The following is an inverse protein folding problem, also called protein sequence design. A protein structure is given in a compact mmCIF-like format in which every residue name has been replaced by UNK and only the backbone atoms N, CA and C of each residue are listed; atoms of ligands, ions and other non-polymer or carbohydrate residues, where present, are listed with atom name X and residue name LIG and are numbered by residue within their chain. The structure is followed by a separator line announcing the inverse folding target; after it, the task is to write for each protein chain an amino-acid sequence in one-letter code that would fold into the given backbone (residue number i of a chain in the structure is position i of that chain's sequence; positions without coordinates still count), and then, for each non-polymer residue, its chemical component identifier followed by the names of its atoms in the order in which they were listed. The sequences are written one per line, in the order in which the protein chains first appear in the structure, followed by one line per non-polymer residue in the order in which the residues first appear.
data_IF_667498195994
#
_entry.id   IF_667498195994
#
_cell.length_a   1.000
_cell.length_b   1.000
_cell.length_c   1.000
_cell.angle_alpha   90.00
_cell.angle_beta   90.00
_cell.angle_gamma   90.00
#
_symmetry.space_group_name_H-M   'P 1'
#
loop_
_entity.id
_entity.type
_entity.pdbx_description
1 polymer ?
#
# COMPACT_ATOMS: atom_id res chain seq x y z
N UNK A 1 27.23 -69.89 -22.70
CA UNK A 1 26.40 -69.19 -22.20
C UNK A 1 26.31 -67.23 -22.19
N UNK A 2 25.61 -67.35 -23.24
CA UNK A 2 24.24 -67.80 -24.36
C UNK A 2 23.08 -67.93 -23.31
N UNK A 3 22.11 -67.39 -23.96
CA UNK A 3 20.91 -67.53 -23.95
C UNK A 3 20.23 -65.37 -22.98
N UNK A 4 19.38 -64.70 -23.64
CA UNK A 4 18.11 -64.46 -24.19
C UNK A 4 16.65 -64.91 -23.02
N UNK A 5 15.71 -64.41 -23.39
CA UNK A 5 15.22 -63.81 -23.97
C UNK A 5 13.93 -63.16 -22.97
N UNK A 6 13.06 -62.26 -23.47
CA UNK A 6 12.62 -61.26 -24.36
C UNK A 6 11.88 -60.12 -23.97
N UNK A 7 11.13 -59.11 -24.55
CA UNK A 7 10.61 -58.11 -24.18
C UNK A 7 9.95 -57.33 -23.00
N UNK A 8 8.65 -56.69 -23.19
CA UNK A 8 7.80 -55.35 -23.84
C UNK A 8 7.80 -54.68 -23.58
N UNK A 9 7.86 -53.02 -24.22
CA UNK A 9 6.65 -52.73 -25.36
C UNK A 9 6.20 -51.49 -24.25
N UNK A 10 5.84 -50.19 -25.29
CA UNK A 10 5.60 -49.79 -26.52
C UNK A 10 5.59 -48.16 -26.52
N UNK A 11 6.21 -47.28 -27.55
CA UNK A 11 6.05 -46.19 -27.83
C UNK A 11 4.85 -45.95 -28.72
N UNK A 12 4.23 -44.59 -28.79
CA UNK A 12 3.36 -44.14 -29.58
C UNK A 12 3.26 -42.50 -29.35
N UNK A 13 3.65 -41.59 -30.69
CA UNK A 13 3.52 -40.34 -30.80
C UNK A 13 2.39 -40.27 -32.23
N UNK A 14 1.99 -39.30 -31.91
CA UNK A 14 1.05 -38.38 -33.29
C UNK A 14 0.40 -39.03 -34.22
N UNK A 15 -0.80 -39.10 -34.23
CA UNK A 15 -1.57 -38.44 -35.75
C UNK A 15 -2.58 -37.42 -35.36
N UNK A 16 -3.18 -36.60 -36.33
CA UNK A 16 -3.77 -35.87 -36.12
C UNK A 16 -5.43 -35.73 -37.09
N UNK A 17 -6.08 -35.53 -37.87
CA UNK A 17 -7.24 -34.22 -36.96
C UNK A 17 -8.44 -34.50 -37.72
N UNK A 18 -9.84 -35.22 -37.34
CA UNK A 18 -11.05 -35.41 -38.26
C UNK A 18 -12.25 -35.39 -37.00
N UNK A 19 -12.52 -33.89 -36.54
CA UNK A 19 -14.05 -33.42 -36.31
C UNK A 19 -14.18 -31.98 -36.42
N UNK A 20 -14.37 -31.38 -37.97
CA UNK A 20 -14.23 -30.13 -38.46
C UNK A 20 -15.29 -30.10 -39.36
N UNK A 21 -16.65 -30.69 -39.28
CA UNK A 21 -18.00 -30.33 -40.33
C UNK A 21 -18.79 -30.95 -39.68
N UNK A 22 -19.49 -30.30 -38.73
CA UNK A 22 -20.96 -29.72 -38.58
C UNK A 22 -21.34 -28.60 -38.04
N UNK A 23 -22.36 -27.99 -39.21
CA UNK A 23 -22.54 -26.66 -39.09
C UNK A 23 -24.07 -26.20 -39.93
N UNK A 24 -24.61 -25.74 -39.50
CA UNK A 24 -25.72 -25.45 -39.44
C UNK A 24 -27.14 -26.64 -39.18
N UNK A 25 -27.89 -26.52 -38.74
CA UNK A 25 -28.89 -25.40 -38.29
C UNK A 25 -29.64 -24.99 -37.08
N UNK A 26 -29.48 -23.88 -36.32
CA UNK A 26 -30.95 -23.58 -35.53
C UNK A 26 -30.46 -22.12 -35.34
N UNK A 27 -30.75 -20.63 -36.58
CA UNK A 27 -30.76 -19.45 -36.44
C UNK A 27 -32.11 -19.41 -35.44
N UNK A 28 -31.97 -18.90 -34.54
CA UNK A 28 -33.07 -18.46 -33.29
C UNK A 28 -32.52 -17.33 -33.12
N UNK A 29 -33.72 -15.84 -33.05
CA UNK A 29 -33.61 -14.63 -33.24
C UNK A 29 -33.48 -14.16 -32.09
N UNK A 30 -32.59 -13.94 -31.38
CA UNK A 30 -32.40 -12.73 -29.45
C UNK A 30 -32.50 -11.39 -30.34
N UNK A 31 -33.85 -10.75 -30.60
CA UNK A 31 -33.74 -9.27 -30.50
C UNK A 31 -32.87 -8.68 -29.49
N UNK A 32 -31.89 -8.08 -29.33
CA UNK A 32 -31.04 -7.35 -28.55
C UNK A 32 -32.00 -6.25 -28.05
N UNK A 33 -32.78 -6.14 -27.66
CA UNK A 33 -33.13 -4.76 -27.10
C UNK A 33 -32.34 -3.86 -26.17
N UNK A 34 -31.82 -2.85 -26.56
CA UNK A 34 -31.51 -1.94 -26.28
C UNK A 34 -31.32 -1.48 -25.09
N UNK A 35 -31.25 -1.98 -23.91
CA UNK A 35 -31.48 -1.37 -22.76
C UNK A 35 -30.85 -0.62 -22.15
N UNK A 36 -31.14 0.60 -22.65
CA UNK A 36 -30.12 2.05 -21.86
C UNK A 36 -29.95 1.76 -20.32
N UNK A 37 -29.59 1.18 -19.44
CA UNK A 37 -29.38 1.42 -18.29
C UNK A 37 -29.15 3.02 -17.63
N UNK A 38 -29.94 3.29 -16.66
CA UNK A 38 -29.07 5.30 -16.70
C UNK A 38 -28.49 4.87 -15.99
N UNK A 39 -27.08 5.03 -16.43
CA UNK A 39 -25.90 5.42 -15.27
C UNK A 39 -26.09 6.96 -14.14
N UNK A 40 -26.87 6.79 -13.03
CA UNK A 40 -27.14 7.31 -12.58
C UNK A 40 -26.57 6.67 -10.96
N UNK A 41 -26.03 5.89 -10.65
CA UNK A 41 -25.70 5.37 -9.42
C UNK A 41 -24.99 6.94 -8.54
N UNK A 42 -25.79 7.22 -7.73
CA UNK A 42 -25.38 8.72 -6.92
C UNK A 42 -24.45 8.22 -6.18
N UNK A 43 -23.18 8.61 -5.76
CA UNK A 43 -21.87 9.26 -5.18
C UNK A 43 -22.08 8.32 -3.73
N UNK A 44 -21.70 7.41 -2.86
CA UNK A 44 -21.84 7.40 -1.50
C UNK A 44 -22.12 8.67 -0.59
N UNK A 45 -22.86 8.51 -0.02
CA UNK A 45 -23.28 9.60 0.70
C UNK A 45 -22.11 9.88 2.14
N UNK A 46 -21.83 10.74 1.88
CA UNK A 46 -20.34 10.78 2.84
C UNK A 46 -20.51 10.27 4.11
N UNK A 47 -20.43 9.16 5.22
CA UNK A 47 -20.78 9.10 5.98
C UNK A 47 -19.93 9.64 6.75
N UNK A 48 -20.79 11.09 7.63
CA UNK A 48 -20.72 11.85 8.92
C UNK A 48 -20.29 10.74 10.11
N UNK A 49 -19.20 10.87 10.33
CA UNK A 49 -18.56 9.09 11.40
C UNK A 49 -19.29 8.30 12.37
N UNK A 50 -19.56 7.38 12.47
CA UNK A 50 -20.48 6.55 13.36
C UNK A 50 -19.69 7.30 14.79
N UNK A 51 -19.77 7.55 15.78
CA UNK A 51 -19.70 7.46 17.17
C UNK A 51 -18.36 6.64 17.55
N UNK A 52 -17.56 5.93 16.97
CA UNK A 52 -16.47 5.32 17.57
C UNK A 52 -15.55 6.20 18.00
N UNK A 53 -14.68 5.93 18.88
CA UNK A 53 -14.01 6.45 19.88
C UNK A 53 -12.73 7.12 18.80
N UNK A 54 -12.77 7.77 17.99
CA UNK A 54 -10.93 8.51 17.23
C UNK A 54 -10.12 8.84 18.30
N UNK A 55 -8.87 8.05 17.68
CA UNK A 55 -7.89 7.78 19.10
C UNK A 55 -7.94 9.24 19.52
N UNK A 56 -7.38 9.87 20.88
CA UNK A 56 -7.27 10.59 21.89
C UNK A 56 -5.95 10.90 21.39
N UNK A 57 -6.24 12.41 21.19
CA UNK A 57 -4.98 13.26 20.68
C UNK A 57 -3.84 12.70 21.41
N UNK A 58 -3.63 12.32 22.31
CA UNK A 58 -2.23 12.12 23.11
C UNK A 58 -1.85 11.19 22.05
N UNK A 59 -2.83 9.98 22.05
CA UNK A 59 -1.89 9.00 20.92
C UNK A 59 -1.40 9.02 19.94
N UNK A 60 -2.22 9.96 19.14
CA UNK A 60 -1.59 10.75 17.95
C UNK A 60 -0.45 11.62 18.26
N UNK A 61 -0.18 12.74 19.01
CA UNK A 61 0.74 13.38 19.27
C UNK A 61 1.95 12.45 20.10
N UNK A 62 1.61 11.59 20.47
CA UNK A 62 3.00 10.17 21.14
C UNK A 62 3.47 9.65 19.76
N UNK A 63 2.28 9.32 18.95
CA UNK A 63 3.22 8.81 17.22
C UNK A 63 4.12 9.91 16.62
N UNK A 64 3.74 11.15 16.59
CA UNK A 64 4.30 12.09 15.95
C UNK A 64 5.79 12.32 16.43
N UNK A 65 5.30 12.50 18.03
CA UNK A 65 6.70 12.48 18.69
C UNK A 65 8.04 11.47 18.67
N UNK A 66 7.31 10.10 18.87
CA UNK A 66 8.27 8.74 18.10
C UNK A 66 8.79 9.85 16.55
N UNK A 67 7.97 9.91 15.23
CA UNK A 67 8.43 10.07 14.21
C UNK A 67 9.20 11.13 14.54
N UNK A 68 9.41 12.44 15.27
CA UNK A 68 9.87 13.13 15.03
C UNK A 68 11.09 13.26 16.14
N UNK A 69 11.07 11.73 17.13
CA UNK A 69 12.33 11.45 17.73
C UNK A 69 13.41 10.56 16.98
N UNK A 70 13.24 10.76 15.73
CA UNK A 70 13.74 9.45 14.73
C UNK A 70 14.85 10.29 13.23
N UNK A 71 14.39 11.53 13.91
CA UNK A 71 14.79 12.91 12.96
C UNK A 71 16.43 12.84 12.94
N UNK A 72 17.41 12.79 12.21
CA UNK A 72 18.64 13.04 12.18
C UNK A 72 18.98 14.06 11.02
N UNK A 73 19.19 15.61 11.84
CA UNK A 73 19.59 16.76 11.30
C UNK A 73 20.80 16.37 10.20
N UNK A 74 21.68 15.63 10.08
CA UNK A 74 22.60 15.59 9.70
C UNK A 74 22.41 15.02 7.79
N UNK A 75 21.67 14.19 7.98
CA UNK A 75 20.89 13.16 7.11
C UNK A 75 19.73 13.71 6.35
N UNK A 76 19.21 14.82 7.32
CA UNK A 76 17.86 15.52 6.55
C UNK A 76 16.65 14.40 6.87
N UNK A 77 16.81 13.20 6.91
CA UNK A 77 15.46 12.12 7.02
C UNK A 77 15.34 11.81 8.75
N UNK A 78 14.37 11.05 8.61
CA UNK A 78 13.73 10.29 9.92
C UNK A 78 14.69 8.66 9.47
N UNK A 79 15.20 8.13 10.59
CA UNK A 79 15.42 6.74 10.46
C UNK A 79 14.15 5.57 10.36
N UNK A 80 14.71 4.28 10.18
CA UNK A 80 13.41 3.46 9.75
C UNK A 80 12.69 2.87 11.28
N UNK A 81 14.01 2.73 12.44
CA UNK A 81 13.34 2.34 13.52
C UNK A 81 14.49 2.96 14.54
N UNK A 82 13.90 2.00 15.37
CA UNK A 82 14.83 2.04 16.99
C UNK A 82 16.21 1.44 17.30
N UNK A 83 16.03 0.43 16.00
CA UNK A 83 16.45 -1.08 16.39
C UNK A 83 18.44 -1.17 15.99
N UNK A 84 18.29 -2.28 16.42
CA UNK A 84 20.35 -2.92 16.51
C UNK A 84 20.27 -3.78 15.20
N UNK A 85 19.02 -4.60 14.64
CA UNK A 85 19.07 -5.47 13.78
C UNK A 85 18.92 -4.45 12.17
N UNK A 86 19.43 -5.71 11.14
CA UNK A 86 19.44 -4.91 9.65
C UNK A 86 18.51 -5.92 8.95
N UNK A 87 17.62 -4.62 7.89
CA UNK A 87 17.18 -5.54 6.55
C UNK A 87 17.22 -4.71 5.18
N UNK A 88 18.67 -4.19 5.25
CA UNK A 88 19.38 -4.18 4.30
C UNK A 88 20.42 -4.76 3.83
N UNK A 89 20.75 -5.02 2.39
CA UNK A 89 21.95 -5.81 2.24
C UNK A 89 23.36 -5.58 2.67
N UNK A 90 23.46 -4.27 3.52
CA UNK A 90 25.04 -3.66 4.06
C UNK A 90 25.58 -4.05 5.25
N UNK A 91 23.70 -4.62 6.33
CA UNK A 91 23.95 -4.75 7.19
C UNK A 91 23.71 -3.27 8.05
N UNK A 92 23.31 -1.97 7.32
CA UNK A 92 23.46 -1.24 8.01
C UNK A 92 21.93 -0.86 9.25
N UNK A 93 22.09 -0.83 11.08
CA UNK A 93 21.31 -1.20 11.44
C UNK A 93 19.77 -0.21 11.37
N UNK A 94 18.54 -0.66 10.94
CA UNK A 94 17.25 -0.07 11.23
C UNK A 94 17.34 1.52 11.68
N UNK A 95 17.99 1.95 13.22
CA UNK A 95 18.45 2.80 13.97
C UNK A 95 19.32 3.73 12.89
N UNK A 96 20.03 3.51 11.73
CA UNK A 96 20.92 4.13 11.01
C UNK A 96 20.45 4.47 9.75
N UNK A 97 19.34 3.21 9.26
CA UNK A 97 18.83 3.08 7.43
C UNK A 97 17.96 4.05 7.51
N UNK A 98 17.83 4.65 6.65
CA UNK A 98 16.80 5.67 6.04
C UNK A 98 16.01 5.24 4.56
N UNK A 99 14.68 5.20 4.65
CA UNK A 99 14.20 5.05 3.09
C UNK A 99 13.52 6.10 3.31
N UNK A 100 14.00 6.52 1.48
CA UNK A 100 12.93 7.97 1.11
C UNK A 100 11.98 8.13 1.07
N UNK A 101 10.93 6.78 0.78
CA UNK A 101 9.13 6.84 0.18
C UNK A 101 9.08 6.14 1.20
N UNK A 102 8.78 5.08 2.07
CA UNK A 102 7.96 4.32 2.51
C UNK A 102 7.81 4.80 4.15
N UNK A 103 9.39 5.23 4.24
CA UNK A 103 9.03 5.99 5.73
C UNK A 103 8.96 7.23 5.31
N UNK A 104 9.89 8.12 4.14
CA UNK A 104 10.42 9.77 4.83
C UNK A 104 8.95 10.44 3.84
N UNK A 105 8.56 10.40 2.87
CA UNK A 105 7.69 10.69 1.69
C UNK A 105 6.30 10.48 2.76
N UNK A 106 5.91 9.50 3.62
CA UNK A 106 4.98 9.78 4.49
C UNK A 106 4.91 10.40 5.50
N UNK A 107 6.42 10.32 6.44
CA UNK A 107 6.96 11.16 7.14
C UNK A 107 6.50 12.26 7.14
N UNK A 108 7.07 12.70 6.49
CA UNK A 108 6.53 14.66 6.14
C UNK A 108 5.04 14.91 6.17
N UNK A 109 4.24 14.00 5.44
CA UNK A 109 3.08 14.45 5.96
C UNK A 109 2.21 14.39 6.75
N UNK A 110 2.38 13.26 7.87
CA UNK A 110 2.22 12.64 9.13
C UNK A 110 2.26 13.64 9.88
N UNK A 111 3.67 14.59 9.69
CA UNK A 111 4.29 15.57 11.10
C UNK A 111 4.19 16.71 10.36
N UNK A 112 3.02 16.81 9.27
CA UNK A 112 2.53 18.63 8.88
C UNK A 112 1.54 18.94 9.85
N UNK A 113 0.92 17.87 10.58
CA UNK A 113 0.00 18.43 11.67
C UNK A 113 0.50 18.75 12.88
N UNK A 114 1.59 18.32 13.12
CA UNK A 114 2.25 18.38 15.00
C UNK A 114 3.45 19.25 14.61
N UNK A 115 4.48 18.97 13.59
CA UNK A 115 6.06 19.51 13.65
C UNK A 115 5.96 19.97 12.42
N UNK A 116 5.22 21.10 11.73
CA UNK A 116 5.45 21.21 10.50
C UNK A 116 6.80 22.07 10.41
N UNK A 117 7.88 22.64 11.06
CA UNK A 117 9.03 22.79 10.36
C UNK A 117 9.95 22.00 10.42
N UNK A 118 9.78 20.60 10.94
CA UNK A 118 10.19 19.49 10.83
C UNK A 118 9.82 18.74 9.47
N UNK A 119 8.42 18.81 9.17
CA UNK A 119 8.13 18.40 8.32
C UNK A 119 8.44 18.69 6.53
N UNK A 120 8.75 20.19 7.25
CA UNK A 120 9.23 20.56 5.85
C UNK A 120 10.66 20.66 5.80
N UNK A 121 11.70 20.20 6.57
CA UNK A 121 13.03 20.32 6.32
C UNK A 121 13.21 18.15 5.92
N UNK A 122 12.06 17.36 6.48
CA UNK A 122 11.81 16.42 5.48
C UNK A 122 11.71 16.31 4.10
N UNK A 123 10.81 16.70 4.14
CA UNK A 123 9.84 17.22 2.40
C UNK A 123 11.12 18.02 1.48
N UNK A 124 12.15 18.74 1.70
CA UNK A 124 13.35 19.37 1.32
C UNK A 124 14.32 18.21 0.80
N UNK A 125 14.73 17.44 2.18
CA UNK A 125 15.21 16.49 2.20
C UNK A 125 14.65 14.93 0.63
N UNK A 126 13.45 14.83 0.57
CA UNK A 126 12.35 13.69 -0.15
C UNK A 126 12.89 14.70 -1.30
N UNK A 127 12.56 15.59 -1.42
CA UNK A 127 12.26 16.29 -2.99
C UNK A 127 13.71 16.27 -3.43
N UNK A 128 14.85 16.70 -2.99
CA UNK A 128 16.85 16.31 -3.94
C UNK A 128 16.80 14.52 -4.13
N UNK A 129 15.99 14.20 -3.46
CA UNK A 129 16.06 12.52 -3.79
C UNK A 129 15.37 12.39 -5.27
N UNK A 130 13.88 12.78 -4.81
CA UNK A 130 12.98 12.43 -6.30
C UNK A 130 13.20 13.20 -7.33
N UNK A 131 14.36 14.21 -7.15
CA UNK A 131 14.46 15.07 -8.65
C UNK A 131 15.92 14.33 -9.11
N UNK A 132 16.44 13.75 -8.68
CA UNK A 132 17.37 12.28 -8.81
C UNK A 132 17.21 11.03 -9.58
N UNK A 133 16.18 10.71 -8.73
CA UNK A 133 16.09 9.05 -8.39
C UNK A 133 13.91 8.69 -9.14
N UNK A 134 13.15 9.83 -9.59
CA UNK A 134 11.97 10.06 -9.67
C UNK A 134 11.52 9.55 -8.82
N UNK A 135 9.79 9.52 -8.33
CA UNK A 135 8.95 9.34 -7.50
C UNK A 135 8.79 7.52 -7.76
N UNK A 136 8.62 6.69 -6.94
CA UNK A 136 8.60 5.66 -6.69
C UNK A 136 8.14 4.81 -7.56
N UNK A 137 6.56 4.99 -8.09
CA UNK A 137 5.61 4.75 -9.15
C UNK A 137 4.95 3.63 -8.30
N UNK A 138 4.70 4.08 -6.65
CA UNK A 138 3.66 3.04 -5.63
C UNK A 138 3.22 4.03 -4.53
N UNK A 139 4.41 4.42 -3.45
CA UNK A 139 4.21 5.20 -2.21
C UNK A 139 3.63 6.49 -2.09
N UNK A 140 3.60 6.99 -3.77
CA UNK A 140 3.02 8.75 -3.82
C UNK A 140 1.68 8.80 -4.20
N UNK A 141 0.74 7.42 -4.29
CA UNK A 141 -0.64 7.56 -4.13
C UNK A 141 -1.22 8.00 -2.93
N UNK A 142 -0.35 7.54 -1.99
CA UNK A 142 -1.13 7.91 -0.77
C UNK A 142 -1.24 9.76 -0.27
N UNK A 143 -0.30 10.23 -1.06
CA UNK A 143 -0.56 11.85 -1.34
C UNK A 143 -1.30 12.59 -1.87
N UNK A 144 -2.27 12.09 -3.26
CA UNK A 144 -2.77 11.84 -3.93
C UNK A 144 -2.24 11.91 -5.44
N UNK A 145 -1.38 11.72 -5.48
CA UNK A 145 -0.64 11.03 -7.16
C UNK A 145 -1.11 9.81 -7.80
N UNK A 146 -0.76 9.97 -9.24
CA UNK A 146 -1.66 8.99 -9.84
C UNK A 146 -0.50 8.10 -9.56
N UNK A 147 -0.31 6.46 -9.87
CA UNK A 147 0.80 5.49 -10.11
C UNK A 147 0.27 4.77 -11.45
N UNK A 148 1.02 3.76 -11.68
CA UNK A 148 1.16 2.51 -12.96
C UNK A 148 -0.13 1.63 -12.03
N UNK A 149 -1.09 1.68 -12.97
CA UNK A 149 -2.06 0.27 -12.49
C UNK A 149 -1.41 -0.96 -12.47
N UNK A 150 -0.08 -0.70 -13.70
CA UNK A 150 0.94 -2.22 -13.70
C UNK A 150 1.82 -1.98 -12.47
N UNK A 151 0.86 -2.59 -11.13
CA UNK A 151 2.18 -2.69 -10.16
C UNK A 151 3.67 -3.22 -10.81
N UNK A 152 4.70 -3.25 -9.80
CA UNK A 152 6.00 -3.88 -10.21
C UNK A 152 6.52 -4.20 -8.74
N UNK A 153 7.61 -5.42 -9.00
CA UNK A 153 8.69 -5.29 -7.64
C UNK A 153 9.08 -3.98 -7.34
N UNK A 154 9.44 -3.90 -6.24
CA UNK A 154 10.72 -3.08 -5.84
C UNK A 154 12.01 -3.70 -6.12
N UNK A 155 12.56 -2.33 -6.35
CA UNK A 155 14.01 -1.97 -6.09
C UNK A 155 14.95 -1.70 -5.40
N UNK A 156 15.60 -1.99 -4.34
CA UNK A 156 16.08 -1.56 -3.55
C UNK A 156 17.36 -0.65 -3.88
N UNK A 157 17.96 0.59 -3.98
CA UNK A 157 18.86 1.17 -4.16
C UNK A 157 19.95 1.50 -3.23
N UNK A 158 20.60 2.05 -2.39
CA UNK A 158 21.73 2.92 -1.66
C UNK A 158 21.73 4.18 -2.31
N UNK A 159 21.91 5.11 -2.13
CA UNK A 159 21.64 6.38 -2.91
C UNK A 159 22.67 7.36 -1.88
N UNK A 160 22.67 6.93 -0.28
CA UNK A 160 23.09 8.33 0.43
C UNK A 160 24.34 6.66 1.60
N UNK A 161 25.43 7.70 1.75
CA UNK A 161 26.01 7.37 2.87
C UNK A 161 26.96 8.66 3.54
N UNK A 162 26.53 8.21 4.92
CA UNK A 162 26.57 9.39 5.77
C UNK A 162 27.83 9.17 6.53
N UNK A 163 28.16 9.86 8.12
CA UNK A 163 29.19 9.44 8.69
C UNK A 163 28.80 10.18 9.61
N UNK A 164 28.16 9.81 11.09
CA UNK A 164 27.38 10.97 12.49
C UNK A 164 28.15 9.97 13.57
N UNK A 165 28.49 11.10 14.10
CA UNK A 165 29.48 11.05 15.05
C UNK A 165 30.24 9.61 15.05
N UNK A 166 30.78 8.99 14.17
CA UNK A 166 32.17 8.03 13.71
C UNK A 166 31.10 6.73 13.48
N UNK A 167 29.69 7.21 13.51
CA UNK A 167 28.95 5.54 13.14
C UNK A 167 28.43 6.01 11.20
N UNK A 168 28.20 4.79 10.45
CA UNK A 168 27.90 5.06 9.60
C UNK A 168 26.17 5.18 9.04
N UNK A 169 26.06 5.63 8.26
CA UNK A 169 24.43 5.53 8.47
C UNK A 169 24.37 5.33 6.20
N UNK A 170 22.89 4.98 6.08
CA UNK A 170 22.74 4.58 4.65
C UNK A 170 21.44 5.03 4.51
N UNK A 171 21.08 5.89 3.10
CA UNK A 171 19.88 6.00 2.82
C UNK A 171 19.28 5.86 1.48
N UNK A 172 18.26 4.98 1.53
CA UNK A 172 18.11 3.69 0.36
C UNK A 172 16.60 4.18 -0.30
N UNK A 173 16.42 4.34 -1.89
CA UNK A 173 15.25 4.28 -2.23
C UNK A 173 14.74 2.86 -2.55
N UNK A 174 13.47 2.44 -2.50
CA UNK A 174 12.76 1.57 -3.26
C UNK A 174 11.71 1.86 -4.32
N UNK A 175 12.34 1.56 -5.71
CA UNK A 175 11.59 1.93 -6.98
C UNK A 175 10.74 0.94 -7.53
N UNK A 176 9.92 1.52 -8.06
CA UNK A 176 8.75 0.21 -8.78
C UNK A 176 8.78 0.80 -10.42
N UNK A 177 9.66 0.89 -11.08
CA UNK A 177 9.70 1.13 -12.48
C UNK A 177 10.06 0.13 -13.23
N UNK A 178 9.44 0.32 -14.54
CA UNK A 178 9.95 -0.59 -15.50
C UNK A 178 10.96 -1.45 -16.05
N UNK A 179 12.03 -0.58 -15.86
CA UNK A 179 13.66 -1.17 -15.71
C UNK A 179 14.02 -2.14 -14.00
N UNK A 180 13.30 -1.78 -13.21
CA UNK A 180 13.67 -2.24 -12.09
C UNK A 180 12.65 -3.43 -11.46
N UNK A 181 11.74 -4.09 -11.68
CA UNK A 181 11.36 -5.19 -11.28
C UNK A 181 10.54 -5.63 -12.35
N UNK A 182 9.62 -7.04 -12.15
CA UNK A 182 8.78 -7.85 -12.79
C UNK A 182 7.67 -7.41 -12.17
N UNK A 183 6.41 -6.99 -12.80
CA UNK A 183 4.83 -7.37 -12.75
C UNK A 183 4.14 -8.31 -11.57
N UNK A 184 3.84 -8.08 -10.78
CA UNK A 184 3.14 -8.11 -10.27
C UNK A 184 1.44 -8.86 -10.20
N UNK A 185 1.58 -9.71 -11.41
CA UNK A 185 0.48 -10.32 -11.43
C UNK A 185 -0.69 -11.06 -10.73
N UNK A 186 -0.36 -10.97 -9.54
CA UNK A 186 -0.97 -11.56 -8.28
C UNK A 186 -1.36 -10.53 -7.42
N UNK A 187 -0.74 -9.16 -7.58
CA UNK A 187 -1.27 -8.28 -6.71
C UNK A 187 -2.64 -8.14 -6.37
N UNK A 188 -3.67 -8.91 -6.18
CA UNK A 188 -4.94 -9.30 -5.84
C UNK A 188 -4.40 -10.58 -4.72
N UNK A 189 -3.46 -10.67 -4.59
CA UNK A 189 -3.53 -11.68 -3.34
C UNK A 189 -2.75 -10.88 -1.79
N UNK A 190 -1.93 -9.40 -2.69
CA UNK A 190 -1.55 -8.60 -1.17
C UNK A 190 -1.92 -7.60 -1.12
N UNK A 191 -2.62 -7.29 0.01
CA UNK A 191 -3.60 -6.15 1.14
C UNK A 191 -3.19 -4.55 0.94
N UNK A 192 -1.87 -4.40 0.91
CA UNK A 192 -1.20 -3.28 -0.03
C UNK A 192 -1.41 -2.76 -0.93
N UNK A 193 -1.04 -3.61 -1.70
CA UNK A 193 -1.15 -3.77 -3.12
C UNK A 193 -2.64 -2.61 -3.78
N UNK A 194 -3.65 -3.74 -2.94
CA UNK A 194 -4.88 -4.04 -3.22
C UNK A 194 -5.72 -2.29 -2.59
N UNK A 195 -4.85 -1.44 -1.61
CA UNK A 195 -5.18 -0.53 -1.14
C UNK A 195 -4.87 0.56 -1.74
N UNK A 196 -3.31 0.66 -2.44
CA UNK A 196 -2.61 1.52 -3.70
C UNK A 196 -3.73 1.41 -4.73
N UNK A 197 -4.25 0.62 -5.36
CA UNK A 197 -4.62 0.51 -6.53
C UNK A 197 -6.04 1.02 -6.00
N UNK A 198 -7.23 0.92 -5.44
CA UNK A 198 -8.11 1.35 -4.75
C UNK A 198 -7.80 3.19 -4.40
N UNK A 199 -6.57 3.63 -3.84
CA UNK A 199 -6.41 4.74 -4.30
C UNK A 199 -6.08 5.17 -5.43
N UNK A 200 -5.55 4.25 -6.37
CA UNK A 200 -5.34 5.30 -7.67
C UNK A 200 -6.52 5.37 -9.22
N UNK A 201 -6.93 4.29 -8.47
CA UNK A 201 -8.36 4.14 -9.60
C UNK A 201 -9.27 4.97 -8.90
N UNK A 202 -9.43 5.45 -7.64
CA UNK A 202 -10.35 6.51 -7.10
C UNK A 202 -9.71 7.79 -7.67
N UNK A 203 -8.57 8.05 -7.98
CA UNK A 203 -8.19 9.28 -8.53
C UNK A 203 -8.33 9.87 -9.79
N UNK A 204 -8.89 8.61 -10.85
CA UNK A 204 -8.28 8.39 -11.99
C UNK A 204 -9.91 8.24 -11.97
N UNK A 205 -10.80 8.34 -11.20
CA UNK A 205 -12.69 8.00 -10.93
C UNK A 205 -13.15 6.98 -11.32
N UNK A 206 -12.57 5.94 -12.29
CA UNK A 206 -12.80 4.61 -11.48
C UNK A 206 -13.22 4.22 -10.23
N UNK A 207 -14.60 4.54 -10.11
CA UNK A 207 -15.04 4.22 -8.64
C UNK A 207 -15.44 2.89 -8.34
N UNK A 208 -15.56 2.14 -9.52
CA UNK A 208 -16.08 0.85 -9.63
C UNK A 208 -14.84 -0.42 -9.76
N UNK A 209 -13.55 0.10 -10.21
CA UNK A 209 -12.36 -0.44 -9.91
C UNK A 209 -12.01 -0.02 -8.52
N UNK A 210 -12.04 1.00 -8.02
CA UNK A 210 -11.53 1.63 -6.77
C UNK A 210 -12.27 0.46 -5.60
N UNK A 211 -13.48 0.35 -5.91
CA UNK A 211 -14.27 -0.16 -5.02
C UNK A 211 -13.91 -1.98 -4.89
N UNK A 212 -13.70 -2.68 -5.91
CA UNK A 212 -13.67 -3.85 -6.18
C UNK A 212 -12.23 -4.06 -5.65
N UNK A 213 -11.25 -2.94 -5.87
CA UNK A 213 -9.65 -3.37 -5.04
C UNK A 213 -10.13 -3.16 -3.55
N UNK A 214 -10.43 -2.00 -2.80
CA UNK A 214 -11.37 -2.41 -1.94
C UNK A 214 -11.32 -2.99 -0.62
N UNK A 215 -12.44 -3.61 -1.47
CA UNK A 215 -13.18 -5.45 -1.34
C UNK A 215 -12.21 -6.22 -0.90
N UNK A 216 -11.44 -6.40 -2.00
CA UNK A 216 -10.57 -7.29 -2.35
C UNK A 216 -8.85 -7.43 -1.05
N UNK A 217 -8.57 -6.29 -0.50
CA UNK A 217 -8.06 -5.84 0.49
C UNK A 217 -8.55 -6.03 2.09
N UNK A 218 -10.11 -5.73 1.80
CA UNK A 218 -10.91 -5.69 2.91
C UNK A 218 -11.12 -7.85 3.03
N UNK A 219 -11.20 -7.97 2.16
CA UNK A 219 -11.49 -9.68 2.46
C UNK A 219 -10.59 -10.29 3.26
N UNK A 220 -8.91 -9.85 2.69
CA UNK A 220 -7.90 -10.63 3.76
C UNK A 220 -7.94 -10.44 5.32
N UNK A 221 -8.98 -9.61 5.93
CA UNK A 221 -9.09 -9.44 7.54
C UNK A 221 -9.46 -10.58 8.11
N UNK A 222 -8.56 -10.90 8.84
CA UNK A 222 -8.82 -11.98 10.22
C UNK A 222 -8.91 -11.43 11.69
N UNK A 223 -9.26 -10.42 11.91
CA UNK A 223 -9.88 -9.79 13.26
C UNK A 223 -8.64 -9.23 14.28
N UNK A 224 -7.32 -9.58 13.90
CA UNK A 224 -6.35 -8.77 14.16
C UNK A 224 -5.14 -8.36 13.09
N UNK A 225 -5.05 -8.74 11.73
CA UNK A 225 -4.22 -8.13 10.83
C UNK A 225 -5.03 -8.51 9.18
N UNK A 226 -4.72 -8.56 8.12
CA UNK A 226 -4.91 -9.05 6.73
C UNK A 226 -3.97 -10.37 6.52
N UNK A 227 -4.48 -11.00 6.00
CA UNK A 227 -3.75 -12.52 5.94
C UNK A 227 -3.35 -12.53 4.24
N UNK A 228 -2.76 -11.60 3.90
CA UNK A 228 -2.48 -11.71 2.95
C UNK A 228 -1.78 -12.15 1.97
N UNK A 229 -0.32 -12.60 0.99
CA UNK A 229 0.43 -13.73 0.71
C UNK A 229 1.88 -13.28 1.36
N UNK A 230 2.14 -12.17 1.68
CA UNK A 230 3.48 -11.60 2.74
C UNK A 230 3.03 -12.41 4.22
N UNK A 231 1.94 -11.87 4.53
CA UNK A 231 1.24 -12.60 6.19
C UNK A 231 1.25 -14.40 6.12
N UNK A 232 0.68 -14.90 5.02
CA UNK A 232 0.80 -16.35 4.51
C UNK A 232 2.18 -16.97 4.73
N UNK A 233 2.96 -16.59 4.04
CA UNK A 233 4.69 -16.63 4.21
C UNK A 233 5.39 -16.32 5.61
N UNK A 234 5.50 -15.31 5.87
CA UNK A 234 6.59 -14.81 7.05
C UNK A 234 5.70 -15.20 8.35
N UNK A 235 4.45 -15.56 8.06
CA UNK A 235 3.84 -16.30 9.32
C UNK A 235 3.71 -15.06 10.51
N UNK A 236 3.18 -13.92 10.02
CA UNK A 236 3.45 -12.51 10.84
C UNK A 236 2.46 -11.32 10.22
N UNK A 237 1.58 -11.03 10.82
CA UNK A 237 1.25 -9.54 9.78
C UNK A 237 1.88 -8.06 9.69
N UNK A 238 1.88 -7.59 8.63
CA UNK A 238 2.36 -5.98 8.54
C UNK A 238 1.60 -5.05 9.17
N UNK A 239 1.82 -4.27 10.10
CA UNK A 239 0.96 -3.81 10.63
C UNK A 239 0.99 -2.67 9.79
N UNK A 240 1.76 -1.28 8.93
CA UNK A 240 1.49 -0.55 7.97
C UNK A 240 0.00 -0.62 7.33
N UNK A 241 -0.58 -1.70 6.75
CA UNK A 241 -1.69 -2.35 6.19
C UNK A 241 -2.55 -2.05 6.78
N UNK A 242 -3.12 -1.99 8.35
CA UNK A 242 -3.99 -1.28 9.29
C UNK A 242 -4.18 -0.01 8.86
N UNK A 243 -2.94 0.84 8.96
CA UNK A 243 -2.91 2.45 8.68
C UNK A 243 -3.60 2.54 7.10
N UNK A 244 -2.73 1.91 6.10
CA UNK A 244 -3.13 1.93 4.67
C UNK A 244 -4.55 1.67 4.30
N UNK A 245 -5.05 0.77 5.34
CA UNK A 245 -6.89 0.33 5.08
C UNK A 245 -7.56 1.68 5.41
N UNK A 246 -6.99 2.08 6.87
CA UNK A 246 -7.95 3.16 7.47
C UNK A 246 -7.90 4.22 6.67
N UNK A 247 -6.57 4.58 5.87
CA UNK A 247 -6.77 5.83 5.30
C UNK A 247 -7.38 5.53 4.06
N UNK A 248 -7.48 4.72 3.41
CA UNK A 248 -8.12 4.37 2.20
C UNK A 248 -9.47 4.23 2.34
N UNK A 249 -9.87 3.94 3.56
CA UNK A 249 -11.11 3.92 3.84
C UNK A 249 -12.08 5.24 4.01
N UNK A 250 -11.14 6.09 4.56
CA UNK A 250 -11.55 7.39 4.61
C UNK A 250 -11.60 8.35 3.72
N UNK A 251 -10.40 8.06 2.42
CA UNK A 251 -10.25 8.88 1.65
C UNK A 251 -11.31 8.91 0.54
N UNK A 252 -11.49 7.52 0.57
CA UNK A 252 -12.29 6.80 -0.75
C UNK A 252 -14.45 7.00 0.23
N UNK A 253 -13.82 7.06 1.42
CA UNK A 253 -15.85 6.86 1.43
C UNK A 253 -15.82 5.64 1.53
N UNK A 254 -15.59 4.66 1.07
CA UNK A 254 -16.33 3.43 0.77
C UNK A 254 -16.89 3.04 2.16
N UNK A 255 -18.24 2.62 2.55
CA UNK A 255 -18.88 1.56 3.66
C UNK A 255 -18.25 0.19 4.05
N UNK A 256 -17.51 0.05 5.36
CA UNK A 256 -17.17 -1.10 5.47
C UNK A 256 -17.73 -1.26 7.17
N UNK A 257 -17.50 -2.99 7.27
CA UNK A 257 -18.05 -3.27 8.74
C UNK A 257 -16.78 -3.41 9.64
N UNK A 258 -15.92 -3.53 9.12
CA UNK A 258 -14.38 -3.75 9.76
C UNK A 258 -13.81 -2.30 10.22
N UNK A 259 -13.87 -1.45 9.80
CA UNK A 259 -12.87 -0.23 10.70
C UNK A 259 -12.73 0.26 11.95
N UNK A 260 -13.84 0.80 12.75
CA UNK A 260 -13.39 0.27 13.97
C UNK A 260 -12.66 -1.00 14.47
N UNK A 261 -13.11 -1.84 14.00
CA UNK A 261 -12.10 -3.36 14.54
C UNK A 261 -10.60 -3.27 14.50
N UNK A 262 -10.47 -2.56 12.97
CA UNK A 262 -9.05 -2.37 12.52
C UNK A 262 -8.58 -1.03 13.43
N UNK A 263 -9.12 -0.33 13.19
CA UNK A 263 -9.15 0.90 14.29
C UNK A 263 -8.51 0.71 16.25
N UNK A 264 -9.11 0.02 16.01
CA UNK A 264 -9.19 -0.84 17.64
C UNK A 264 -7.12 -1.67 17.78
N UNK A 265 -7.54 -2.73 16.93
CA UNK A 265 -6.29 -3.49 16.00
C UNK A 265 -5.22 -2.47 16.02
N UNK A 266 -5.24 -1.21 15.13
CA UNK A 266 -3.71 -0.66 15.01
C UNK A 266 -3.58 0.05 16.06
N UNK A 267 -4.26 1.11 16.65
CA UNK A 267 -4.23 1.41 18.13
C UNK A 267 -3.70 0.51 19.36
N UNK A 268 -3.85 -1.00 19.39
CA UNK A 268 -2.84 -1.54 19.82
C UNK A 268 -1.33 -2.08 19.95
N UNK A 269 -1.28 -1.63 18.56
CA UNK A 269 -0.12 -2.15 18.31
C UNK A 269 1.00 -0.84 18.19
N UNK A 270 0.38 0.60 19.39
CA UNK A 270 1.38 1.75 19.36
C UNK A 270 1.57 1.04 21.00
N UNK A 271 3.44 1.34 20.85
CA UNK A 271 4.39 0.79 21.67
C UNK A 271 4.03 1.99 23.20
N UNK A 272 5.31 1.69 23.76
CA UNK A 272 5.47 2.62 25.13
C UNK A 272 6.37 3.86 24.44
N UNK A 273 7.36 3.67 23.46
CA UNK A 273 7.93 4.53 22.91
C UNK A 273 7.25 5.49 21.81
N UNK A 274 5.96 4.80 21.82
CA UNK A 274 5.06 6.09 20.98
C UNK A 274 4.73 5.78 19.54
N UNK A 275 5.56 4.95 18.96
CA UNK A 275 5.48 4.38 17.66
C UNK A 275 4.81 3.20 17.57
N UNK A 276 3.97 2.82 15.95
CA UNK A 276 3.18 1.53 15.82
C UNK A 276 4.16 0.54 15.56
N UNK A 277 4.40 -0.68 16.29
CA UNK A 277 5.41 -1.95 15.76
C UNK A 277 5.18 -2.15 14.67
N UNK A 278 5.94 -2.65 13.87
CA UNK A 278 6.45 -2.48 12.37
C UNK A 278 5.51 -4.31 12.34
N UNK A 279 5.26 -4.92 12.87
CA UNK A 279 4.52 -6.63 12.94
C UNK A 279 3.64 -6.89 13.58
N UNK A 280 2.64 -7.91 13.94
CA UNK A 280 2.19 -8.42 14.73
C UNK A 280 2.02 -10.04 14.66
N UNK A 281 2.06 -10.90 15.72
CA UNK A 281 1.71 -12.44 15.29
C UNK A 281 0.55 -12.63 14.82
N UNK A 282 0.30 -13.93 14.03
CA UNK A 282 -1.15 -14.25 13.42
C UNK A 282 -2.56 -14.18 14.47
N UNK A 283 -1.88 -14.07 15.97
CA UNK A 283 -2.87 -14.12 17.19
C UNK A 283 -3.22 -12.31 17.21
N UNK A 284 -2.68 -11.75 16.65
CA UNK A 284 -3.08 -9.87 16.95
C UNK A 284 -1.75 -9.57 18.05
N UNK A 285 -0.77 -10.81 18.78
CA UNK A 285 0.15 -9.88 20.15
C UNK A 285 1.59 -9.13 19.30
N UNK A 286 1.83 -7.77 19.91
CA UNK A 286 3.00 -7.52 19.16
C UNK A 286 3.90 -7.77 18.59
N UNK A 287 4.65 -7.64 17.43
CA UNK A 287 5.76 -7.86 16.85
C UNK A 287 6.50 -7.20 16.92
N UNK A 288 8.06 -6.84 16.75
CA UNK A 288 9.02 -6.31 16.43
C UNK A 288 9.11 -4.93 16.94
N UNK A 289 9.85 -4.28 16.16
CA UNK A 289 9.94 -2.59 16.86
C UNK A 289 9.16 -2.21 16.45
N UNK A 290 8.72 -0.59 16.86
CA UNK A 290 8.04 0.33 16.27
C UNK A 290 9.10 1.09 14.78
N UNK A 291 8.37 0.95 14.01
CA UNK A 291 8.69 1.59 12.53
C UNK A 291 8.10 2.61 12.14
N UNK A 292 9.30 3.48 11.20
CA UNK A 292 8.11 5.31 10.42
C UNK A 292 7.38 4.70 9.72
N UNK A 293 7.17 3.78 8.49
CA UNK A 293 6.51 3.63 7.96
C UNK A 293 5.19 3.34 8.20
N UNK A 294 4.85 2.26 9.41
CA UNK A 294 3.31 2.09 9.95
C UNK A 294 3.27 3.06 10.84
N UNK A 295 4.35 3.73 11.30
CA UNK A 295 3.33 4.33 12.38
C UNK A 295 2.98 6.24 11.37
N UNK A 296 3.70 6.27 10.75
CA UNK A 296 3.70 7.34 9.78
C UNK A 296 1.43 7.29 8.74
N UNK A 297 1.99 6.03 8.26
CA UNK A 297 0.77 5.87 7.65
C UNK A 297 -0.84 5.68 8.41
N UNK A 298 -0.52 5.29 9.68
CA UNK A 298 -1.63 5.48 10.91
C UNK A 298 -1.88 6.60 11.03
N UNK A 299 -0.79 7.68 11.02
CA UNK A 299 -1.06 9.16 11.22
C UNK A 299 -1.49 10.04 10.05
N UNK A 300 -1.14 9.67 8.86
CA UNK A 300 -2.13 10.13 7.42
C UNK A 300 -3.99 9.84 7.76
N UNK A 301 -4.05 8.45 8.07
CA UNK A 301 -4.80 8.56 8.22
C UNK A 301 -5.95 8.95 9.35
N UNK A 302 -5.52 10.56 10.00
CA UNK A 302 -6.46 11.20 10.69
C UNK A 302 -5.99 12.50 10.41
N UNK A 303 -5.07 12.58 9.17
CA UNK A 303 -4.59 13.89 8.44
C UNK A 303 -5.57 14.47 7.37
N UNK A 304 -6.27 15.15 8.17
CA UNK A 304 -7.98 15.52 7.47
C UNK A 304 -7.43 16.49 5.96
N UNK A 305 -6.04 17.29 5.38
CA UNK A 305 -6.35 17.41 4.95
C UNK A 305 -5.03 16.53 3.49
N UNK A 306 -4.86 15.29 3.73
CA UNK A 306 -4.59 14.43 3.36
C UNK A 306 -5.74 13.75 2.87
N UNK A 307 -6.39 13.34 3.45
CA UNK A 307 -8.00 12.59 2.98
C UNK A 307 -8.70 13.72 2.34
N UNK A 308 -8.94 14.99 2.44
CA UNK A 308 -9.67 16.10 1.27
C UNK A 308 -8.82 16.07 0.09
N UNK A 309 -7.68 15.76 -0.11
CA UNK A 309 -7.23 15.22 -1.92
C UNK A 309 -8.32 14.71 -2.82
N UNK A 310 -8.49 13.59 -2.11
CA UNK A 310 -9.54 12.60 -2.48
C UNK A 310 -10.99 12.35 -3.11
N UNK A 311 -11.22 13.15 -1.97
CA UNK A 311 -12.78 13.67 -1.85
C UNK A 311 -13.30 15.18 -2.62
N UNK A 312 -12.23 16.04 -2.84
CA UNK A 312 -11.91 17.13 -3.72
C UNK A 312 -11.45 16.64 -5.36
N UNK A 313 -10.80 16.07 -5.44
CA UNK A 313 -10.42 15.18 -7.09
C UNK A 313 -11.36 14.23 -7.30
N UNK A 314 -12.03 13.20 -6.78
CA UNK A 314 -13.05 12.71 -6.67
C UNK A 314 -14.68 13.14 -6.72
N UNK A 315 -14.79 14.74 -6.97
CA UNK A 315 -15.88 15.70 -7.17
C UNK A 315 -15.70 16.09 -8.43
N UNK A 316 -16.48 15.42 -9.45
CA UNK A 316 -16.31 15.90 -10.98
C UNK A 316 -16.89 17.26 -11.20
N UNK A 317 -15.65 17.35 -11.85
CA UNK A 317 -15.34 19.11 -12.03
C UNK A 317 -16.91 19.56 -12.92
N UNK A 318 -17.43 20.52 -11.94
CA UNK A 318 -18.85 20.68 -12.77
C UNK A 318 -18.45 21.86 -13.98
N UNK A 319 -18.65 20.97 -15.47
CA UNK A 319 -18.70 21.32 -16.44
C UNK A 319 -19.60 22.43 -16.42
N UNK A 320 -19.46 23.77 -17.01
CA UNK A 320 -20.20 25.03 -16.68
C UNK A 320 -20.74 25.06 -17.62
N UNK A 321 -22.43 24.62 -18.08
CA UNK A 321 -23.08 24.54 -19.19
C UNK A 321 -23.27 26.09 -19.88
N UNK A 322 -22.64 27.12 -19.29
CA UNK A 322 -23.21 28.36 -20.12
C UNK A 322 -21.35 29.18 -19.81
N UNK A 323 -20.42 28.54 -21.28
CA UNK A 323 -19.83 29.25 -21.68
C UNK A 323 -19.62 29.53 -23.27
N UNK A 324 -20.63 30.13 -24.19
CA UNK A 324 -21.03 30.34 -25.41
C UNK A 324 -20.79 29.56 -26.25
#
# INVERSE_FOLDING_TARGET
MAWEQHSSGRWLWALKPIVMMILLALITTITIGFITIPSTRKRPEILQGSGASSPLYPRLLRAADYLASRYNPVVGLVSEGGGVGSNVPDGTPISRTYWVYSDNLWAQEALRPFHPQLAASISKAVEEYVEIYGMPNLFEVVLGEVIPTEIRSGRRIRVGEYTVNGEGHAVWVERHHPEDGDVFYDAYEYADLSFYLSLDYYLLGDFEASEWWFRNGEAMWRGCGFYDKAARVDGCYQNYKLGLYLFTARATGFPSTILDEVERVAWSQQRDDGGIASLSHLNGTTLGEANIEATSILLIAYNEDAIKRFQTLGSPHKSNPHKK
#
